data_IF_806314287484
#
_entry.id   IF_806314287484
#
_cell.length_a   1.000
_cell.length_b   1.000
_cell.length_c   1.000
_cell.angle_alpha   90.00
_cell.angle_beta   90.00
_cell.angle_gamma   90.00
#
_symmetry.space_group_name_H-M   'P 1'
#
loop_
_entity.id
_entity.type
_entity.pdbx_description
1 polymer ?
#
# COMPACT_ATOMS: atom_id res chain seq x y z
N UNK A 1 14.21 -6.53 -31.51
CA UNK A 1 12.41 -6.40 -30.42
C UNK A 1 12.80 -6.29 -29.36
N UNK A 2 11.94 -4.99 -28.87
CA UNK A 2 11.91 -5.01 -27.21
C UNK A 2 10.20 -5.31 -26.89
N UNK A 3 10.79 -6.53 -25.94
CA UNK A 3 9.01 -6.91 -25.27
C UNK A 3 8.70 -6.02 -24.22
N UNK A 4 7.65 -5.98 -23.88
CA UNK A 4 6.78 -5.15 -23.36
C UNK A 4 6.00 -5.97 -22.84
N UNK A 5 6.07 -5.81 -20.81
CA UNK A 5 5.49 -6.38 -20.04
C UNK A 5 4.45 -5.49 -19.63
N UNK A 6 3.16 -6.37 -19.38
CA UNK A 6 2.06 -5.69 -18.89
C UNK A 6 1.18 -6.15 -17.55
N UNK A 7 1.48 -5.98 -16.75
CA UNK A 7 0.96 -6.51 -15.03
C UNK A 7 0.34 -5.81 -14.46
N UNK A 8 -0.39 -6.56 -13.24
CA UNK A 8 -1.17 -5.93 -12.17
C UNK A 8 -0.33 -6.28 -11.51
N UNK A 9 -0.42 -5.48 -10.42
CA UNK A 9 0.35 -5.76 -9.19
C UNK A 9 -0.61 -5.74 -8.05
N UNK A 10 -1.52 -6.38 -7.71
CA UNK A 10 -2.08 -6.22 -6.27
C UNK A 10 -1.13 -6.60 -4.74
N UNK A 11 -1.58 -5.17 -4.04
CA UNK A 11 -1.02 -5.19 -2.60
C UNK A 11 -1.82 -5.12 -1.31
N UNK A 12 -1.62 -5.96 -0.81
CA UNK A 12 -2.77 -6.43 0.53
C UNK A 12 -1.96 -6.07 1.60
N UNK A 13 -2.70 -5.15 2.41
CA UNK A 13 -2.05 -4.54 3.72
C UNK A 13 -3.00 -4.63 5.10
N UNK A 14 -2.75 -5.10 5.92
CA UNK A 14 -3.60 -5.10 7.07
C UNK A 14 -2.94 -3.87 8.20
N UNK A 15 -4.07 -3.02 8.90
CA UNK A 15 -3.71 -2.07 9.78
C UNK A 15 -4.12 -2.67 10.81
N UNK A 16 -3.68 -2.53 11.94
CA UNK A 16 -3.81 -2.98 13.09
C UNK A 16 -4.30 -0.97 14.10
N UNK A 17 -5.42 -1.04 14.11
CA UNK A 17 -5.46 0.43 14.94
C UNK A 17 -5.58 0.38 16.64
N UNK A 18 -4.64 0.36 17.22
CA UNK A 18 -4.42 0.41 18.51
C UNK A 18 -5.52 1.49 19.58
N UNK A 19 -6.71 0.95 19.30
CA UNK A 19 -7.97 2.04 20.30
C UNK A 19 -7.51 2.63 21.13
N UNK A 20 -6.55 2.33 22.24
CA UNK A 20 -6.62 3.05 23.11
C UNK A 20 -6.17 4.20 23.12
N UNK A 21 -5.02 5.01 21.82
CA UNK A 21 -4.68 6.24 21.54
C UNK A 21 -5.44 7.02 20.69
N UNK A 22 -6.16 6.52 19.93
CA UNK A 22 -6.89 7.26 18.96
C UNK A 22 -8.57 7.88 19.51
N UNK A 23 -8.58 9.17 20.00
CA UNK A 23 -9.64 9.47 20.36
C UNK A 23 -10.77 9.83 18.76
N UNK A 24 -11.45 9.33 18.92
CA UNK A 24 -12.90 9.31 17.37
C UNK A 24 -11.68 9.51 15.58
N UNK A 25 -11.07 8.83 15.82
CA UNK A 25 -10.39 8.93 14.34
C UNK A 25 -10.56 7.37 13.94
N UNK A 26 -10.90 7.17 12.70
CA UNK A 26 -10.46 5.36 12.01
C UNK A 26 -9.53 5.57 11.46
N UNK A 27 -8.13 5.19 12.19
CA UNK A 27 -6.66 5.68 11.83
C UNK A 27 -6.60 4.55 10.93
N UNK A 28 -7.06 3.09 11.00
CA UNK A 28 -7.11 2.42 9.65
C UNK A 28 -7.59 3.08 8.37
N UNK A 29 -8.76 3.54 8.45
CA UNK A 29 -8.82 4.44 7.07
C UNK A 29 -8.11 5.25 6.40
N UNK A 30 -7.78 6.15 7.34
CA UNK A 30 -7.31 7.35 7.26
C UNK A 30 -5.88 6.96 6.21
N UNK A 31 -4.94 6.10 7.15
CA UNK A 31 -3.65 5.33 6.78
C UNK A 31 -4.18 4.89 5.18
N UNK A 32 -5.14 4.10 5.05
CA UNK A 32 -5.26 3.31 3.65
C UNK A 32 -5.52 4.23 2.81
N UNK A 33 -6.45 5.31 3.02
CA UNK A 33 -6.52 6.56 2.31
C UNK A 33 -5.60 7.30 1.84
N UNK A 34 -4.22 7.74 2.92
CA UNK A 34 -2.66 8.07 2.77
C UNK A 34 -2.66 7.36 1.54
N UNK A 35 -2.06 6.17 2.11
CA UNK A 35 -1.51 5.06 1.08
C UNK A 35 -1.75 4.80 -0.15
N UNK A 36 -2.69 4.79 -0.77
CA UNK A 36 -3.52 4.98 -1.62
C UNK A 36 -3.26 5.78 -2.20
N UNK A 37 -3.50 7.42 -2.08
CA UNK A 37 -3.03 8.55 -2.48
C UNK A 37 -1.24 8.15 -2.76
N UNK A 38 -0.62 8.05 -2.13
CA UNK A 38 1.05 7.74 -2.25
C UNK A 38 1.57 7.18 -3.46
N UNK A 39 0.37 5.61 -3.37
CA UNK A 39 1.02 4.89 -4.60
C UNK A 39 0.53 5.48 -5.81
N UNK A 40 -0.74 6.32 -5.79
CA UNK A 40 -1.15 6.80 -7.04
C UNK A 40 -0.08 8.11 -7.75
N UNK A 41 0.16 8.60 -6.37
CA UNK A 41 0.84 9.79 -7.39
C UNK A 41 2.24 9.40 -7.53
N UNK A 42 3.27 8.67 -6.66
CA UNK A 42 4.68 7.43 -6.72
C UNK A 42 4.18 6.42 -6.09
N UNK A 43 4.92 5.01 -6.77
CA UNK A 43 4.42 3.48 -6.30
C UNK A 43 5.81 3.86 -5.43
N UNK A 44 6.72 4.42 -5.35
CA UNK A 44 7.96 4.36 -4.64
C UNK A 44 8.19 4.74 -3.41
N UNK A 45 7.01 5.76 -3.00
CA UNK A 45 6.92 6.76 -1.95
C UNK A 45 6.03 5.80 -1.24
N UNK A 46 4.97 4.94 -1.69
CA UNK A 46 4.37 3.94 -0.97
C UNK A 46 5.00 2.77 -0.72
N UNK A 47 5.44 2.05 -1.24
CA UNK A 47 6.50 1.17 -0.81
C UNK A 47 8.24 1.58 0.60
N UNK A 48 8.36 2.89 0.52
CA UNK A 48 9.42 3.43 1.36
C UNK A 48 8.35 3.89 2.40
N UNK A 49 7.52 4.59 2.41
CA UNK A 49 6.49 4.73 3.62
C UNK A 49 6.16 3.08 4.77
N UNK A 50 6.16 1.85 3.57
CA UNK A 50 5.74 0.84 3.90
C UNK A 50 6.98 0.16 4.88
N UNK A 51 8.11 0.07 4.50
CA UNK A 51 9.60 0.08 4.96
C UNK A 51 9.76 0.57 6.12
N UNK A 52 9.65 1.64 5.99
CA UNK A 52 9.56 3.00 7.23
C UNK A 52 9.49 2.43 8.29
N UNK A 53 7.74 2.39 8.37
CA UNK A 53 6.88 1.74 9.57
C UNK A 53 6.45 -0.11 9.92
N UNK A 54 7.59 -0.19 9.11
CA UNK A 54 8.09 -2.02 9.67
C UNK A 54 7.01 -2.58 9.05
N UNK A 55 5.95 -2.09 7.96
CA UNK A 55 5.09 -3.16 7.94
C UNK A 55 4.88 -3.77 6.67
N UNK A 56 3.81 -4.74 7.06
CA UNK A 56 3.79 -6.33 6.17
C UNK A 56 2.69 -5.67 5.47
N UNK A 57 3.08 -6.58 4.03
CA UNK A 57 2.22 -6.32 3.44
C UNK A 57 2.10 -7.93 2.10
N UNK A 58 1.29 -7.91 1.33
CA UNK A 58 1.35 -9.55 0.34
C UNK A 58 1.52 -8.84 -1.32
N UNK A 59 2.15 -9.21 -1.55
CA UNK A 59 2.51 -9.08 -2.62
C UNK A 59 2.02 -10.03 -4.44
N UNK A 60 1.26 -9.81 -5.12
CA UNK A 60 0.45 -10.81 -6.26
C UNK A 60 0.74 -10.30 -7.53
N UNK A 61 1.44 -10.60 -8.45
CA UNK A 61 1.62 -9.92 -9.47
C UNK A 61 1.17 -10.88 -10.56
N UNK A 62 0.39 -10.32 -11.24
CA UNK A 62 -0.43 -11.19 -12.61
C UNK A 62 -0.15 -10.50 -14.06
N UNK A 63 0.60 -10.97 -14.89
CA UNK A 63 1.45 -11.23 -16.24
C UNK A 63 -0.23 -10.49 -17.04
N UNK A 64 -0.96 -9.76 -17.77
CA UNK A 64 -1.49 -9.25 -18.37
C UNK A 64 -1.30 -9.62 -19.93
N UNK A 65 -1.61 -10.76 -20.53
CA UNK A 65 -1.39 -10.99 -22.14
C UNK A 65 -2.14 -10.22 -23.05
#
# INVERSE_FOLDING_TARGET
MKARLKAIVTIEQEYEADSEHYNNCDYAKDMAEIDKRNFTEDPLMFVDGMIEAGATAKIKITVVK
#
